data_IF_894438071588
#
_entry.id   IF_894438071588
#
_cell.length_a   1.000
_cell.length_b   1.000
_cell.length_c   1.000
_cell.angle_alpha   90.00
_cell.angle_beta   90.00
_cell.angle_gamma   90.00
#
_symmetry.space_group_name_H-M   'P 1'
#
loop_
_entity.id
_entity.type
_entity.pdbx_description
1 polymer ?
#
# COMPACT_ATOMS: atom_id res chain seq x y z
N UNK A 1 -1.28 7.89 28.12
CA UNK A 1 -1.26 7.56 26.79
C UNK A 1 -2.19 8.52 26.00
N UNK A 2 -0.55 9.31 25.38
CA UNK A 2 -0.66 10.44 24.47
C UNK A 2 -1.88 9.89 23.45
N UNK A 3 -2.77 11.00 23.44
CA UNK A 3 -4.72 10.28 23.06
C UNK A 3 -4.46 10.81 21.88
N UNK A 4 -3.75 11.53 20.62
CA UNK A 4 -3.92 11.62 19.12
C UNK A 4 -2.82 10.92 18.54
N UNK A 5 -2.73 9.85 17.62
CA UNK A 5 -1.85 9.21 16.73
C UNK A 5 -1.38 10.02 15.62
N UNK A 6 -2.16 10.81 15.30
CA UNK A 6 -2.31 12.12 14.19
C UNK A 6 -3.09 13.15 14.71
N UNK A 7 -3.36 14.73 14.00
CA UNK A 7 -4.75 15.27 13.57
C UNK A 7 -4.93 15.25 12.15
N UNK A 8 -6.12 14.86 12.27
CA UNK A 8 -7.09 15.23 10.88
C UNK A 8 -7.22 16.75 10.66
N UNK A 9 -7.08 16.86 8.93
CA UNK A 9 -7.97 18.62 8.77
C UNK A 9 -8.45 18.59 7.66
N UNK A 10 -9.40 19.46 7.52
CA UNK A 10 -10.36 19.27 6.40
C UNK A 10 -10.98 20.63 6.18
N UNK A 11 -10.92 20.75 4.96
CA UNK A 11 -11.57 22.57 4.27
C UNK A 11 -12.32 21.82 2.86
N UNK A 12 -13.80 22.50 3.43
CA UNK A 12 -14.79 22.20 2.41
C UNK A 12 -14.48 22.74 1.14
N UNK A 13 -13.52 24.16 1.55
CA UNK A 13 -13.60 24.98 0.06
C UNK A 13 -12.29 24.15 -0.11
N UNK A 14 -11.45 23.68 0.58
CA UNK A 14 -10.20 23.57 -0.06
C UNK A 14 -8.92 25.06 0.27
N UNK A 15 -8.05 24.29 1.10
CA UNK A 15 -7.27 25.87 1.61
C UNK A 15 -5.87 25.96 0.78
N UNK A 16 -5.37 27.29 0.42
CA UNK A 16 -4.35 27.81 -0.52
C UNK A 16 -3.02 27.38 0.77
N UNK A 17 -1.85 26.40 0.08
CA UNK A 17 -0.78 26.03 1.15
C UNK A 17 -0.33 27.48 1.02
N UNK A 18 0.01 28.04 1.02
CA UNK A 18 0.05 29.63 1.36
C UNK A 18 -0.31 30.10 2.55
N UNK A 19 -1.50 30.03 3.04
CA UNK A 19 -2.39 30.02 4.26
C UNK A 19 -2.47 28.98 5.04
N UNK A 20 -1.40 27.87 5.12
CA UNK A 20 -1.23 26.64 5.99
C UNK A 20 0.11 27.05 6.76
N UNK A 21 -0.08 27.81 7.63
CA UNK A 21 1.38 28.60 8.34
C UNK A 21 2.08 27.10 9.22
N UNK A 22 1.30 26.78 10.00
CA UNK A 22 1.80 25.69 10.63
C UNK A 22 1.71 24.25 10.40
N UNK A 23 1.25 23.83 9.63
CA UNK A 23 0.91 22.40 8.41
C UNK A 23 2.13 22.28 8.22
N UNK A 24 3.37 23.07 7.44
CA UNK A 24 4.67 22.94 6.62
C UNK A 24 5.53 22.94 7.63
N UNK A 25 5.43 23.10 8.57
CA UNK A 25 6.86 22.57 9.39
C UNK A 25 7.96 21.37 9.37
N UNK A 26 8.42 21.43 8.39
CA UNK A 26 9.38 20.13 7.91
C UNK A 26 9.90 19.28 9.35
N UNK A 27 10.34 20.36 10.13
CA UNK A 27 11.11 20.24 10.95
C UNK A 27 10.68 19.41 12.09
N UNK A 28 9.09 20.03 12.10
CA UNK A 28 8.33 19.24 13.57
C UNK A 28 7.30 17.92 12.79
N UNK A 29 7.03 18.36 11.93
CA UNK A 29 5.54 17.52 11.76
C UNK A 29 5.47 17.11 10.24
N UNK A 30 5.70 15.76 10.12
CA UNK A 30 5.34 14.72 8.88
C UNK A 30 3.43 14.57 8.63
N UNK A 31 3.28 14.86 7.11
CA UNK A 31 2.00 14.52 7.04
C UNK A 31 1.24 14.37 5.15
N UNK A 32 0.46 13.81 4.79
CA UNK A 32 -0.50 13.49 3.74
C UNK A 32 -1.33 14.40 3.37
N UNK A 33 -1.29 14.77 2.51
CA UNK A 33 -2.83 15.81 2.26
C UNK A 33 -3.59 15.24 0.73
N UNK A 34 -4.25 15.62 0.38
CA UNK A 34 -5.47 15.42 -0.51
C UNK A 34 -5.44 16.69 -0.95
N UNK A 35 -4.45 17.13 -2.32
CA UNK A 35 -4.72 18.18 -2.85
C UNK A 35 -5.04 18.45 -4.03
N UNK A 36 -5.66 19.42 -4.49
CA UNK A 36 -5.39 19.63 -5.93
C UNK A 36 -4.02 20.40 -6.68
N UNK A 37 -3.71 20.32 -7.21
CA UNK A 37 -2.39 21.34 -7.81
C UNK A 37 -2.40 21.32 -9.37
N UNK A 38 -2.15 22.29 -9.53
CA UNK A 38 -1.55 23.44 -11.35
C UNK A 38 -0.11 23.45 -11.30
N UNK A 39 0.66 22.70 -12.28
CA UNK A 39 1.59 23.32 -12.33
C UNK A 39 1.82 24.17 -12.78
N UNK A 40 3.12 25.37 -13.21
CA UNK A 40 3.41 26.54 -13.75
C UNK A 40 3.57 25.44 -15.40
N UNK A 41 3.34 26.19 -16.51
CA UNK A 41 3.61 26.35 -17.45
C UNK A 41 5.03 26.15 -18.16
N UNK A 42 5.88 26.71 -17.67
CA UNK A 42 7.30 27.17 -17.66
C UNK A 42 8.54 25.54 -17.28
N UNK A 43 7.34 24.87 -16.63
CA UNK A 43 8.25 23.43 -16.11
C UNK A 43 8.30 22.40 -17.56
N UNK A 44 10.13 22.08 -17.77
CA UNK A 44 9.90 21.20 -18.40
C UNK A 44 9.74 19.61 -18.15
N UNK A 45 9.33 19.18 -17.01
CA UNK A 45 8.62 17.97 -16.24
C UNK A 45 8.00 18.06 -15.12
N UNK A 46 6.95 16.84 -14.75
CA UNK A 46 6.21 17.27 -13.33
C UNK A 46 6.89 17.04 -12.72
N UNK A 47 6.74 17.49 -11.11
CA UNK A 47 7.61 16.85 -10.13
C UNK A 47 6.96 16.23 -9.07
N UNK A 48 5.24 16.34 -9.49
CA UNK A 48 4.38 15.12 -8.23
C UNK A 48 4.32 13.65 -9.13
N UNK A 49 4.70 12.84 -8.18
CA UNK A 49 4.00 11.23 -9.11
C UNK A 49 2.53 11.55 -8.75
N UNK A 50 2.01 10.51 -10.11
CA UNK A 50 0.58 10.56 -9.89
C UNK A 50 0.59 9.18 -10.56
N UNK A 51 -0.66 8.35 -10.22
CA UNK A 51 -0.56 6.77 -10.38
C UNK A 51 -1.81 6.89 -11.75
N UNK A 52 -1.28 6.49 -12.51
CA UNK A 52 -2.31 6.13 -13.75
C UNK A 52 -2.98 5.16 -13.44
N UNK A 53 -4.24 4.83 -13.14
CA UNK A 53 -5.21 3.97 -12.68
C UNK A 53 -5.04 2.89 -14.20
N UNK A 54 -5.35 3.50 -15.41
CA UNK A 54 -6.03 2.79 -16.64
C UNK A 54 -4.68 1.81 -16.73
N UNK A 55 -3.19 2.80 -17.12
CA UNK A 55 -2.22 1.90 -17.95
C UNK A 55 -1.21 1.28 -16.67
N UNK A 56 -1.77 1.28 -15.41
CA UNK A 56 -1.17 1.06 -14.09
C UNK A 56 0.32 1.60 -13.53
N UNK A 57 0.69 2.50 -14.76
CA UNK A 57 2.34 3.28 -14.45
C UNK A 57 1.66 4.53 -13.24
N UNK A 58 3.22 4.97 -12.94
CA UNK A 58 3.72 6.48 -12.08
C UNK A 58 4.34 7.09 -13.70
N UNK A 59 2.90 8.31 -13.63
CA UNK A 59 3.34 9.36 -14.84
C UNK A 59 3.56 10.90 -13.09
N UNK A 60 4.46 11.79 -14.12
CA UNK A 60 4.77 13.02 -13.56
C UNK A 60 3.87 13.71 -14.59
N UNK A 61 2.57 14.27 -14.75
CA UNK A 61 2.12 14.88 -15.11
C UNK A 61 1.91 16.58 -14.91
N UNK A 62 2.04 16.80 -16.09
CA UNK A 62 1.86 18.74 -16.07
C UNK A 62 0.44 18.98 -15.96
N UNK A 63 0.29 20.25 -15.56
CA UNK A 63 -1.02 21.11 -15.46
C UNK A 63 -2.01 20.46 -14.58
N UNK A 64 -3.58 20.30 -14.50
CA UNK A 64 -4.18 20.33 -13.14
C UNK A 64 -4.66 19.53 -12.91
N UNK A 65 -4.52 18.73 -11.82
CA UNK A 65 -4.79 17.35 -11.23
C UNK A 65 -4.94 17.12 -9.88
N UNK A 66 -5.49 16.35 -9.39
CA UNK A 66 -6.25 15.74 -7.81
C UNK A 66 -5.03 14.81 -7.27
N UNK A 67 -4.64 14.39 -6.39
CA UNK A 67 -3.88 13.14 -5.71
C UNK A 67 -3.61 13.49 -4.14
N UNK A 68 -3.09 12.47 -3.67
CA UNK A 68 -2.66 12.73 -2.55
C UNK A 68 -1.03 12.49 -2.38
N UNK A 69 -0.40 13.58 -1.83
CA UNK A 69 0.97 13.62 -1.61
C UNK A 69 1.53 13.51 -0.22
N UNK A 70 2.61 13.55 -0.05
CA UNK A 70 3.46 13.84 1.11
C UNK A 70 3.54 15.32 1.28
N UNK A 71 4.13 15.87 2.60
CA UNK A 71 4.16 17.12 2.55
C UNK A 71 6.00 17.33 1.88
N UNK A 72 6.69 16.27 2.13
CA UNK A 72 7.98 16.87 1.34
C UNK A 72 8.02 17.43 -0.07
N UNK A 73 6.63 16.17 -0.72
CA UNK A 73 6.47 16.40 -2.79
C UNK A 73 5.56 17.55 -2.22
N UNK A 74 4.85 18.05 -1.80
CA UNK A 74 4.39 19.43 -1.79
C UNK A 74 5.24 20.57 -1.34
N UNK A 75 6.36 20.53 -0.74
CA UNK A 75 7.36 21.36 -0.41
C UNK A 75 7.75 21.56 -1.96
N UNK A 76 8.54 20.68 -2.69
CA UNK A 76 9.24 20.66 -3.49
C UNK A 76 8.21 21.29 -4.60
N UNK A 77 7.17 21.09 -4.93
CA UNK A 77 6.09 21.53 -6.03
C UNK A 77 6.35 22.53 -5.47
N UNK A 78 5.47 23.38 -4.30
CA UNK A 78 5.65 24.94 -3.84
C UNK A 78 6.72 25.74 -4.64
N UNK A 79 7.88 25.59 -4.07
CA UNK A 79 9.07 25.71 -4.28
C UNK A 79 9.13 26.04 -5.73
N UNK A 80 9.04 25.15 -6.87
CA UNK A 80 8.96 25.09 -7.82
C UNK A 80 8.16 25.72 -8.92
N UNK A 81 6.87 26.95 -7.99
CA UNK A 81 5.85 27.51 -8.47
C UNK A 81 4.33 26.42 -8.65
N UNK A 82 4.33 25.45 -8.32
CA UNK A 82 2.68 24.80 -7.86
C UNK A 82 1.91 25.67 -7.48
N UNK A 83 0.42 25.79 -7.73
CA UNK A 83 0.08 26.33 -7.32
C UNK A 83 -0.63 24.57 -6.41
N UNK A 84 -0.89 25.10 -5.04
CA UNK A 84 -1.60 23.86 -4.55
C UNK A 84 -2.95 24.13 -3.34
N UNK A 85 -3.71 23.42 -3.59
CA UNK A 85 -4.94 23.84 -2.76
C UNK A 85 -5.30 22.71 -2.43
N UNK A 86 -5.37 22.89 -0.97
CA UNK A 86 -5.34 21.01 0.09
C UNK A 86 -6.77 21.19 0.79
N UNK A 87 -7.61 19.81 -0.18
CA UNK A 87 -9.07 19.52 0.60
C UNK A 87 -8.83 18.60 2.55
N UNK A 88 -8.13 17.96 2.44
CA UNK A 88 -7.88 17.01 3.82
C UNK A 88 -6.60 16.72 3.90
N UNK A 89 -6.52 16.14 4.84
CA UNK A 89 -5.02 15.50 5.56
C UNK A 89 -4.53 15.28 7.00
N UNK A 90 -3.47 13.83 7.16
CA UNK A 90 -3.31 13.50 8.14
C UNK A 90 -2.09 14.41 8.33
N UNK A 91 -1.56 15.26 9.66
CA UNK A 91 -0.67 15.37 10.14
C UNK A 91 -0.17 14.09 11.67
N UNK A 92 1.07 14.10 11.02
CA UNK A 92 1.77 13.23 12.52
C UNK A 92 3.46 14.02 12.67
N UNK A 93 3.21 13.80 14.17
CA UNK A 93 4.19 14.30 15.04
C UNK A 93 5.91 13.75 14.40
N UNK A 94 6.63 14.20 14.33
CA UNK A 94 7.96 13.78 13.73
C UNK A 94 8.59 13.14 14.78
N UNK A 95 8.92 11.74 14.78
CA UNK A 95 9.72 10.86 15.86
C UNK A 95 11.13 10.79 15.41
N UNK A 96 12.09 11.60 16.11
CA UNK A 96 13.75 11.38 15.51
C UNK A 96 13.85 10.25 16.12
N UNK A 97 14.57 9.03 15.95
CA UNK A 97 15.86 8.21 16.07
C UNK A 97 15.39 6.66 16.64
N UNK A 98 13.88 6.17 15.99
CA UNK A 98 13.62 5.05 16.60
C UNK A 98 14.66 3.77 16.03
N UNK A 99 15.49 4.06 14.61
CA UNK A 99 15.74 3.14 14.08
C UNK A 99 17.19 3.38 13.56
N UNK A 100 17.95 4.32 14.26
CA UNK A 100 18.97 4.70 13.69
C UNK A 100 20.32 4.10 14.19
N UNK A 101 20.25 3.21 15.23
CA UNK A 101 21.17 2.37 15.50
C UNK A 101 21.47 1.07 15.28
N UNK A 102 19.90 0.43 14.48
CA UNK A 102 19.78 -0.60 13.35
C UNK A 102 20.05 -0.65 12.09
N UNK A 103 19.75 1.07 11.38
CA UNK A 103 20.56 1.29 10.25
C UNK A 103 22.07 1.52 10.21
N UNK A 104 22.49 2.47 11.26
CA UNK A 104 24.07 2.14 10.97
C UNK A 104 24.57 1.39 11.44
N UNK A 105 24.35 0.33 12.08
CA UNK A 105 24.70 -1.44 12.46
C UNK A 105 25.32 -1.95 11.07
N UNK A 106 23.42 -1.42 10.59
CA UNK A 106 24.00 -2.92 8.85
C UNK A 106 24.80 -1.84 7.81
N UNK A 107 24.57 -0.62 8.15
CA UNK A 107 25.67 0.01 7.06
C UNK A 107 27.01 0.10 7.19
N UNK A 108 27.19 0.16 8.29
CA UNK A 108 28.71 -0.57 9.21
C UNK A 108 28.78 -1.58 8.63
N UNK A 109 28.53 -2.46 8.59
CA UNK A 109 28.26 -4.00 8.68
C UNK A 109 28.54 -4.22 7.25
N UNK A 110 27.60 -3.40 6.46
CA UNK A 110 27.58 -3.72 4.66
C UNK A 110 29.04 -3.07 3.92
N UNK A 111 29.65 -1.91 4.86
CA UNK A 111 30.52 -1.39 4.32
C UNK A 111 32.47 -2.13 4.83
N UNK A 112 32.24 -2.77 5.96
CA UNK A 112 33.35 -3.69 6.19
C UNK A 112 33.50 -5.19 5.49
N UNK A 113 32.29 -5.56 4.67
CA UNK A 113 31.65 -6.63 4.55
C UNK A 113 32.22 -6.48 2.91
N UNK A 114 32.80 -7.79 2.23
CA UNK A 114 32.98 -8.25 0.90
C UNK A 114 32.15 -9.02 0.40
N UNK A 115 31.71 -9.10 -1.13
CA UNK A 115 31.19 -10.45 -1.80
C UNK A 115 29.90 -10.52 -0.96
N UNK A 116 28.78 -12.19 -0.66
CA UNK A 116 28.47 -12.60 -0.48
C UNK A 116 27.49 -11.55 0.89
N UNK A 117 28.97 -11.24 1.80
CA UNK A 117 27.90 -10.59 3.47
C UNK A 117 27.97 -9.19 2.63
N UNK A 118 28.16 -8.22 1.97
CA UNK A 118 28.29 -7.19 1.40
C UNK A 118 26.50 -7.47 1.05
N UNK A 119 26.17 -8.13 -0.11
CA UNK A 119 25.19 -8.60 -0.67
C UNK A 119 23.88 -8.55 0.00
N UNK A 120 24.06 -9.35 1.30
CA UNK A 120 23.73 -9.76 2.91
C UNK A 120 22.91 -8.29 2.97
N UNK A 121 24.01 -7.48 3.73
CA UNK A 121 23.52 -6.70 4.29
C UNK A 121 22.86 -5.64 3.67
N UNK A 122 23.98 -5.08 2.37
CA UNK A 122 21.86 -4.36 1.70
C UNK A 122 20.87 -4.88 0.99
N UNK A 123 21.06 -6.34 1.18
CA UNK A 123 19.51 -7.12 0.92
C UNK A 123 18.90 -6.83 2.52
N UNK A 124 19.44 -6.79 3.92
CA UNK A 124 18.38 -6.45 4.75
C UNK A 124 18.69 -4.74 4.84
N UNK A 125 19.16 -4.20 4.48
CA UNK A 125 18.46 -2.60 4.10
C UNK A 125 17.57 -2.11 3.61
N UNK A 126 17.28 -2.90 2.10
CA UNK A 126 16.43 -2.60 1.50
C UNK A 126 15.47 -3.17 1.69
N UNK A 127 15.36 -4.66 2.02
CA UNK A 127 13.85 -5.58 2.89
C UNK A 127 13.07 -4.45 3.74
N UNK A 128 14.25 -3.97 4.76
CA UNK A 128 13.79 -3.26 6.11
C UNK A 128 12.20 -2.67 5.59
N UNK A 129 12.88 -1.60 4.74
CA UNK A 129 11.72 -0.51 4.18
C UNK A 129 10.78 -1.37 3.74
N UNK A 130 10.63 -2.23 3.00
CA UNK A 130 10.20 -3.11 2.21
C UNK A 130 9.40 -3.84 2.83
N UNK A 131 9.38 -3.81 4.29
CA UNK A 131 8.66 -4.61 5.20
C UNK A 131 7.62 -3.46 5.75
N UNK A 132 7.79 -2.68 5.72
CA UNK A 132 6.56 -1.51 6.29
C UNK A 132 5.71 -1.32 5.11
N UNK A 133 5.58 -1.52 3.23
CA UNK A 133 5.19 -1.78 2.23
C UNK A 133 4.21 -2.58 2.02
N UNK A 134 4.34 -3.78 2.86
CA UNK A 134 3.85 -5.55 2.52
C UNK A 134 2.15 -5.20 2.73
N UNK A 135 1.76 -5.81 0.88
CA UNK A 135 0.23 -5.96 1.32
C UNK A 135 -0.05 -7.19 2.44
N UNK A 136 -0.75 -7.05 3.14
CA UNK A 136 -1.41 -7.96 4.24
C UNK A 136 -2.86 -8.90 3.41
N UNK A 137 -2.94 -8.59 2.39
CA UNK A 137 -3.94 -9.52 1.26
C UNK A 137 -2.65 -10.60 1.10
N UNK A 138 -2.94 -11.75 1.37
CA UNK A 138 -1.63 -12.94 0.97
C UNK A 138 -2.77 -14.26 0.92
N UNK A 139 -3.63 -14.51 -0.31
CA UNK A 139 -4.33 -15.26 -0.52
C UNK A 139 -3.27 -16.60 -0.20
N UNK A 140 -3.84 -17.53 0.47
CA UNK A 140 -3.23 -18.80 0.17
C UNK A 140 -3.22 -19.76 -1.07
N UNK A 141 -2.11 -20.19 -1.40
CA UNK A 141 -2.01 -21.19 -2.58
C UNK A 141 -2.48 -22.38 -1.81
N UNK A 142 -3.31 -23.27 -2.58
CA UNK A 142 -3.60 -24.83 -3.03
C UNK A 142 -3.44 -25.15 -3.92
N UNK A 143 -2.90 -26.73 -3.98
CA UNK A 143 -3.51 -27.54 -4.94
C UNK A 143 -4.46 -28.26 -4.31
N UNK A 144 -5.77 -28.09 -5.64
CA UNK A 144 -7.21 -28.92 -5.48
C UNK A 144 -7.46 -29.94 -6.43
N UNK A 145 -8.44 -30.61 -6.26
CA UNK A 145 -8.99 -31.45 -7.37
C UNK A 145 -10.28 -30.62 -8.05
N UNK A 146 -10.83 -30.93 -9.16
CA UNK A 146 -12.12 -30.63 -9.32
C UNK A 146 -12.95 -30.69 -8.84
N UNK A 147 -13.22 -31.52 -7.92
CA UNK A 147 -14.85 -31.26 -7.23
C UNK A 147 -14.36 -29.95 -6.15
N UNK A 148 -13.30 -30.12 -5.09
CA UNK A 148 -13.14 -28.81 -4.69
C UNK A 148 -12.93 -27.56 -5.43
N UNK A 149 -12.37 -27.26 -6.42
CA UNK A 149 -12.45 -26.27 -7.38
C UNK A 149 -13.62 -25.83 -7.89
N UNK A 150 -14.86 -26.84 -8.45
CA UNK A 150 -16.02 -26.24 -8.55
C UNK A 150 -16.60 -25.81 -7.41
N UNK A 151 -16.41 -26.47 -6.43
CA UNK A 151 -17.28 -25.54 -4.85
C UNK A 151 -16.64 -24.15 -4.89
N UNK A 152 -15.57 -23.96 -4.69
CA UNK A 152 -14.47 -22.44 -4.12
C UNK A 152 -14.63 -21.63 -5.28
N UNK A 153 -14.79 -22.13 -6.58
CA UNK A 153 -15.01 -20.94 -8.03
C UNK A 153 -16.49 -20.70 -7.48
N UNK A 154 -17.25 -21.10 -7.40
CA UNK A 154 -18.65 -20.84 -7.22
C UNK A 154 -19.19 -19.63 -5.91
N UNK A 155 -18.14 -20.00 -4.82
CA UNK A 155 -18.96 -19.47 -3.59
C UNK A 155 -17.78 -18.61 -2.89
N UNK A 156 -16.64 -18.58 -3.19
CA UNK A 156 -15.34 -17.61 -3.05
C UNK A 156 -14.75 -16.49 -3.66
N UNK A 157 -14.11 -16.21 -3.79
CA UNK A 157 -12.60 -15.04 -3.97
C UNK A 157 -11.66 -16.02 -4.36
N UNK A 158 -11.63 -16.47 -5.39
CA UNK A 158 -10.46 -17.17 -6.38
C UNK A 158 -9.94 -15.32 -6.89
N UNK A 159 -8.30 -15.41 -6.34
CA UNK A 159 -7.83 -14.40 -7.06
C UNK A 159 -6.84 -14.44 -8.13
N UNK A 160 -6.39 -16.07 -8.45
CA UNK A 160 -5.63 -16.72 -9.21
C UNK A 160 -6.29 -18.15 -9.58
N UNK A 161 -6.23 -19.24 -10.60
CA UNK A 161 -6.44 -20.00 -11.28
C UNK A 161 -5.62 -20.55 -12.21
N UNK A 162 -4.93 -21.47 -12.09
CA UNK A 162 -4.31 -22.05 -13.32
C UNK A 162 -4.58 -23.94 -13.18
N UNK A 163 -4.75 -24.18 -14.24
CA UNK A 163 -5.27 -25.67 -14.41
C UNK A 163 -3.81 -26.34 -14.68
N UNK A 164 -3.74 -27.25 -14.20
CA UNK A 164 -2.74 -28.20 -14.53
C UNK A 164 -2.89 -29.11 -15.58
N UNK A 165 -3.58 -30.09 -15.23
CA UNK A 165 -4.43 -30.96 -15.67
C UNK A 165 -6.10 -31.22 -15.87
N UNK A 166 -6.72 -31.87 -16.51
CA UNK A 166 -8.14 -31.96 -16.41
C UNK A 166 -8.73 -31.89 -14.97
N UNK A 167 -8.13 -32.74 -13.83
CA UNK A 167 -8.30 -32.93 -12.61
C UNK A 167 -7.61 -31.91 -11.29
N UNK A 168 -6.91 -31.39 -11.84
CA UNK A 168 -5.87 -30.56 -10.97
C UNK A 168 -5.98 -29.32 -10.81
N UNK A 169 -5.84 -28.52 -10.18
CA UNK A 169 -6.14 -26.52 -10.15
C UNK A 169 -5.23 -26.37 -9.43
N UNK A 170 -4.45 -25.03 -9.46
CA UNK A 170 -3.57 -24.30 -8.50
C UNK A 170 -4.64 -23.61 -8.49
N UNK A 171 -5.10 -22.48 -6.99
CA UNK A 171 -6.03 -21.63 -6.94
C UNK A 171 -4.88 -20.66 -5.78
N UNK A 172 -5.29 -19.42 -5.46
CA UNK A 172 -5.22 -19.12 -4.71
C UNK A 172 -6.56 -18.10 -4.19
N UNK A 173 -6.66 -18.23 -3.23
CA UNK A 173 -7.92 -17.95 -2.33
C UNK A 173 -7.74 -17.18 -0.75
N UNK A 174 -8.69 -16.39 -0.80
CA UNK A 174 -8.48 -15.82 0.88
C UNK A 174 -9.26 -16.53 1.21
N UNK A 175 -10.37 -17.56 0.89
CA UNK A 175 -11.49 -18.05 2.20
C UNK A 175 -12.39 -17.45 1.94
N UNK A 176 -12.88 -16.02 1.67
CA UNK A 176 -13.87 -15.28 1.77
C UNK A 176 -14.97 -15.81 1.06
N UNK A 177 -16.16 -16.18 1.62
CA UNK A 177 -17.22 -15.87 1.10
C UNK A 177 -17.65 -15.13 0.31
N UNK A 178 -17.70 -15.08 -1.19
CA UNK A 178 -18.14 -14.25 -1.93
C UNK A 178 -18.87 -15.20 -3.26
N UNK A 179 -20.17 -14.43 -2.84
CA UNK A 179 -20.94 -14.88 -4.15
C UNK A 179 -20.66 -13.89 -5.38
N UNK A 180 -19.61 -14.42 -6.48
CA UNK A 180 -19.38 -13.90 -7.37
C UNK A 180 -20.15 -14.39 -8.37
N UNK A 181 -21.23 -15.26 -8.47
CA UNK A 181 -21.71 -16.11 -9.85
C UNK A 181 -23.54 -15.41 -9.28
N UNK A 182 -24.26 -15.10 -9.70
CA UNK A 182 -25.29 -14.99 -9.72
C UNK A 182 -26.40 -16.22 -9.24
N UNK A 183 -26.42 -16.26 -7.92
CA UNK A 183 -27.14 -17.94 -7.68
C UNK A 183 -28.36 -16.82 -7.06
N UNK A 184 -29.28 -16.12 -8.00
CA UNK A 184 -30.32 -15.67 -7.54
C UNK A 184 -31.28 -16.66 -8.35
N UNK A 185 -31.02 -17.91 -7.79
CA UNK A 185 -32.34 -19.00 -8.23
C UNK A 185 -33.16 -19.12 -7.03
N UNK A 186 -34.35 -18.65 -7.59
CA UNK A 186 -35.47 -19.06 -6.07
C UNK A 186 -34.88 -20.66 -5.70
N UNK A 187 -34.98 -21.08 -4.39
CA UNK A 187 -34.75 -22.40 -3.60
C UNK A 187 -32.78 -22.15 -3.39
N UNK A 188 -31.99 -21.54 -3.88
CA UNK A 188 -30.47 -21.91 -3.43
C UNK A 188 -30.56 -21.35 -1.96
N UNK A 189 -30.28 -22.49 -1.02
CA UNK A 189 -29.63 -22.47 0.28
C UNK A 189 -28.54 -22.14 0.27
N UNK A 190 -27.91 -21.11 0.41
CA UNK A 190 -26.89 -20.62 0.46
C UNK A 190 -25.83 -20.72 1.90
N UNK A 191 -26.68 -21.21 2.96
CA UNK A 191 -26.04 -21.50 3.98
C UNK A 191 -25.92 -22.94 4.14
N UNK A 192 -26.69 -23.91 3.75
CA UNK A 192 -26.56 -25.26 3.44
C UNK A 192 -25.15 -25.52 2.45
N UNK A 193 -24.84 -24.88 1.31
CA UNK A 193 -23.91 -24.42 0.45
C UNK A 193 -22.55 -24.72 1.27
N UNK A 194 -22.48 -23.11 1.72
CA UNK A 194 -21.32 -22.88 2.73
C UNK A 194 -21.05 -23.87 3.86
N UNK A 195 -22.20 -24.14 4.61
CA UNK A 195 -21.45 -25.90 5.28
C UNK A 195 -21.07 -26.71 4.59
N UNK A 196 -21.17 -27.14 3.85
CA UNK A 196 -20.64 -28.50 2.85
C UNK A 196 -19.85 -27.91 2.12
N UNK A 197 -19.46 -26.71 1.73
CA UNK A 197 -17.94 -26.10 1.68
C UNK A 197 -17.00 -26.26 2.34
N UNK A 198 -17.61 -25.72 4.06
CA UNK A 198 -16.66 -25.75 4.57
C UNK A 198 -16.19 -27.10 5.45
N UNK A 199 -17.11 -28.13 5.26
CA UNK A 199 -16.78 -29.73 5.63
C UNK A 199 -15.62 -29.75 4.57
N UNK A 200 -16.30 -30.05 3.49
CA UNK A 200 -14.90 -30.33 2.28
C UNK A 200 -13.60 -29.90 2.64
N UNK A 201 -13.91 -28.68 3.01
CA UNK A 201 -12.63 -27.04 2.90
C UNK A 201 -11.63 -27.95 4.28
N UNK A 202 -12.20 -27.96 5.60
CA UNK A 202 -12.08 -28.77 6.78
C UNK A 202 -11.49 -30.27 6.32
N UNK A 203 -12.11 -30.66 5.72
CA UNK A 203 -11.89 -32.55 5.58
C UNK A 203 -10.75 -32.38 5.01
N UNK A 204 -9.96 -31.80 3.93
CA UNK A 204 -9.12 -31.54 2.88
C UNK A 204 -7.54 -30.95 3.42
N UNK A 205 -8.03 -30.31 4.58
CA UNK A 205 -7.35 -29.55 5.33
C UNK A 205 -6.52 -28.21 4.86
N UNK A 206 -7.37 -27.75 4.25
CA UNK A 206 -7.60 -26.41 3.22
C UNK A 206 -7.87 -25.69 4.83
N UNK A 207 -6.66 -24.83 4.93
CA UNK A 207 -6.70 -23.61 6.10
C UNK A 207 -6.25 -22.18 5.77
N UNK A 208 -7.35 -21.43 5.61
CA UNK A 208 -6.54 -20.24 5.72
C UNK A 208 -5.50 -20.20 6.89
N UNK A 209 -4.02 -19.89 6.50
CA UNK A 209 -3.56 -19.64 7.49
C UNK A 209 -3.65 -17.70 7.73
N UNK A 210 -4.54 -17.38 8.52
CA UNK A 210 -5.00 -15.88 8.38
C UNK A 210 -3.65 -15.54 9.69
N UNK A 211 -2.54 -15.51 9.35
CA UNK A 211 -1.91 -14.79 10.07
C UNK A 211 -3.07 -13.26 10.26
N UNK A 212 -2.78 -12.73 11.16
CA UNK A 212 -3.99 -11.45 11.60
C UNK A 212 -2.64 -10.47 11.44
N UNK A 213 -1.62 -10.03 10.61
CA UNK A 213 -1.17 -9.08 10.72
C UNK A 213 -2.43 -7.88 10.22
N UNK A 214 -2.65 -7.02 11.45
CA UNK A 214 -3.15 -6.03 11.84
C UNK A 214 -2.83 -4.46 10.79
N UNK A 215 -1.33 -4.43 11.12
CA UNK A 215 -0.68 -3.10 10.64
C UNK A 215 0.22 -3.50 10.01
N UNK A 216 0.80 -2.66 8.54
CA UNK A 216 1.47 -2.37 8.07
C UNK A 216 1.85 -0.94 7.74
N UNK A 217 2.31 -0.39 8.08
CA UNK A 217 2.73 1.21 8.09
C UNK A 217 3.34 1.58 6.44
N UNK A 218 2.41 1.37 5.93
CA UNK A 218 2.71 2.08 4.29
C UNK A 218 3.02 3.63 4.19
N UNK A 219 2.48 4.28 5.44
CA UNK A 219 2.97 5.44 5.11
C UNK A 219 4.50 5.58 5.67
N UNK A 220 5.19 4.68 6.80
CA UNK A 220 6.37 5.16 6.80
C UNK A 220 7.24 4.83 5.60
N UNK A 221 6.55 3.63 4.68
CA UNK A 221 7.21 3.00 3.17
C UNK A 221 7.73 4.87 2.07
N UNK A 222 6.12 5.45 2.12
CA UNK A 222 5.67 6.43 1.31
C UNK A 222 6.36 7.41 1.72
N UNK A 223 6.57 7.73 2.87
CA UNK A 223 7.25 9.09 3.53
C UNK A 223 8.76 8.71 2.99
N UNK A 224 9.68 7.83 3.23
CA UNK A 224 10.51 7.49 2.94
C UNK A 224 11.51 7.42 1.92
N UNK A 225 10.43 7.14 0.90
CA UNK A 225 10.50 7.11 -0.67
C UNK A 225 10.24 8.43 -1.34
N UNK A 226 9.80 9.26 -0.58
CA UNK A 226 9.46 10.77 -0.92
C UNK A 226 10.64 11.24 -0.55
N UNK A 227 11.18 11.29 0.86
CA UNK A 227 11.78 12.13 1.35
C UNK A 227 13.08 11.61 0.08
N UNK A 228 13.27 10.09 -0.01
CA UNK A 228 14.52 9.72 -1.34
C UNK A 228 14.38 10.71 -2.51
N UNK A 229 12.94 10.73 -2.98
CA UNK A 229 12.91 11.49 -4.15
C UNK A 229 13.06 12.82 -4.47
N UNK A 230 13.27 13.60 -3.44
CA UNK A 230 13.04 15.11 -2.94
C UNK A 230 14.45 15.80 -2.97
N UNK A 231 15.68 14.78 -1.65
CA UNK A 231 16.49 15.18 -0.94
C UNK A 231 18.17 14.48 -1.66
N UNK A 232 17.73 13.45 -2.51
CA UNK A 232 18.60 12.69 -3.61
C UNK A 232 18.79 12.27 -4.25
N UNK A 233 17.79 13.23 -5.47
CA UNK A 233 17.94 13.50 -6.89
C UNK A 233 18.70 14.83 -7.12
#
# INVERSE_FOLDING_TARGET
MPNEKYIFVSYAKGISIDQMTDVFNFDKNIAFFYAEVQAPNDLPFGLLPFRDIENKNIIYPLGKFHGTWTSPELQLAYDNGYNIKVYYGYIFDKVDTYFDEYIDFLYKAKERSTRSHRSLYKSLLNNFLGRFGMRHDKGTTFIIDREVYDKLNTGYNLSAVQEINDNTFIINTDLIPTIKKTVNLPEFDSTAYYMNANAIINNRGIKNRNTNYSETSVMITSLVNAYARVYFN
#
